data_IF_514093021330
#
_entry.id   IF_514093021330
#
_cell.length_a   1.000
_cell.length_b   1.000
_cell.length_c   1.000
_cell.angle_alpha   90.00
_cell.angle_beta   90.00
_cell.angle_gamma   90.00
#
_symmetry.space_group_name_H-M   'P 1'
#
loop_
_entity.id
_entity.type
_entity.pdbx_description
1 polymer ?
#
# COMPACT_ATOMS: atom_id res chain seq x y z
N UNK A 1 3.02 -3.17 14.03
CA UNK A 1 3.38 -3.61 12.26
C UNK A 1 3.21 -2.35 11.65
N UNK A 2 2.49 -1.78 11.42
CA UNK A 2 1.99 -0.77 10.79
C UNK A 2 2.76 0.14 10.30
N UNK A 3 3.76 0.49 11.58
CA UNK A 3 4.78 1.55 11.45
C UNK A 3 5.67 1.11 10.69
N UNK A 4 6.22 -0.15 10.53
CA UNK A 4 7.33 -0.74 9.97
C UNK A 4 6.92 -0.95 8.54
N UNK A 5 5.66 -1.31 8.14
CA UNK A 5 5.19 -1.08 7.05
C UNK A 5 5.18 -0.42 6.03
N UNK A 6 4.62 0.90 6.35
CA UNK A 6 4.35 2.49 6.18
C UNK A 6 6.17 2.72 5.98
N UNK A 7 6.86 2.83 6.06
CA UNK A 7 8.49 2.73 6.59
C UNK A 7 8.85 2.18 4.92
N UNK A 8 8.93 1.00 4.94
CA UNK A 8 9.13 -0.08 4.10
C UNK A 8 8.86 0.33 2.70
N UNK A 9 7.27 0.70 2.81
CA UNK A 9 6.53 1.48 1.45
C UNK A 9 7.52 2.53 0.96
N UNK A 10 7.09 3.59 1.67
CA UNK A 10 7.88 4.62 1.13
C UNK A 10 9.56 4.74 1.31
N UNK A 11 9.81 3.74 1.59
CA UNK A 11 11.65 3.41 1.62
C UNK A 11 11.80 3.02 0.40
N UNK A 12 10.99 2.11 -0.34
CA UNK A 12 11.34 1.04 -1.37
C UNK A 12 10.64 1.68 -2.57
N UNK A 13 9.58 2.54 -2.53
CA UNK A 13 8.70 3.00 -3.52
C UNK A 13 8.30 4.59 -3.21
N UNK A 14 7.82 5.38 -4.54
CA UNK A 14 7.67 6.43 -4.69
C UNK A 14 5.87 6.44 -4.29
N UNK A 15 5.51 6.66 -2.82
CA UNK A 15 4.13 5.96 -2.53
C UNK A 15 4.17 7.07 -1.02
N UNK A 16 3.32 8.08 -0.83
CA UNK A 16 2.94 8.51 0.74
C UNK A 16 2.16 6.72 1.05
N UNK A 17 2.30 6.94 2.28
CA UNK A 17 1.11 5.74 2.92
C UNK A 17 0.90 6.05 4.25
N UNK A 18 -0.65 5.93 4.85
CA UNK A 18 -1.01 6.37 6.06
C UNK A 18 -2.11 4.76 6.49
N UNK A 19 -2.29 4.74 7.33
CA UNK A 19 -3.35 4.05 7.71
C UNK A 19 -4.71 4.98 7.76
N UNK A 20 -5.78 3.65 6.68
CA UNK A 20 -6.76 5.05 6.33
C UNK A 20 -8.14 4.30 7.41
N UNK A 21 -8.25 3.25 8.04
CA UNK A 21 -9.51 2.20 8.53
C UNK A 21 -8.88 1.57 9.92
N UNK A 22 -9.43 1.40 11.20
CA UNK A 22 -9.39 0.35 11.80
C UNK A 22 -8.65 0.36 13.01
N UNK A 23 -8.22 2.01 13.09
CA UNK A 23 -6.93 1.98 14.24
C UNK A 23 -7.27 1.27 15.49
N UNK A 24 -8.39 1.09 15.98
CA UNK A 24 -8.74 0.67 17.09
C UNK A 24 -8.85 -1.22 17.47
N UNK A 25 -8.58 -1.74 16.12
CA UNK A 25 -8.26 -3.03 16.13
C UNK A 25 -6.84 -3.38 16.11
N UNK A 26 -6.93 -4.44 17.24
CA UNK A 26 -5.53 -5.48 16.77
C UNK A 26 -5.32 -6.68 15.99
N UNK A 27 -6.38 -6.79 15.72
CA UNK A 27 -6.09 -7.93 14.62
C UNK A 27 -5.82 -7.67 12.88
N UNK A 28 -6.61 -6.19 12.67
CA UNK A 28 -6.62 -5.97 11.45
C UNK A 28 -6.15 -4.53 11.34
N UNK A 29 -5.77 -3.95 10.23
CA UNK A 29 -5.08 -3.48 9.62
C UNK A 29 -5.18 -3.04 8.52
N UNK A 30 -5.42 -1.57 7.95
CA UNK A 30 -6.07 -0.86 6.98
C UNK A 30 -5.18 0.20 6.50
N UNK A 31 -3.96 0.01 5.09
CA UNK A 31 -3.53 0.63 4.75
C UNK A 31 -3.58 0.74 3.64
N UNK A 32 -3.60 2.66 3.17
CA UNK A 32 -3.66 3.13 1.43
C UNK A 32 -1.55 3.55 2.11
N UNK A 33 -2.01 3.17 -0.14
CA UNK A 33 -0.77 3.62 -0.64
C UNK A 33 -0.90 4.37 -1.66
N UNK A 34 -0.51 5.66 -2.16
CA UNK A 34 -0.55 6.81 -3.00
C UNK A 34 0.14 7.67 -3.97
N UNK A 35 0.13 7.28 -4.86
CA UNK A 35 1.01 7.75 -5.81
C UNK A 35 0.41 8.59 -7.17
N UNK A 36 1.23 9.47 -7.38
CA UNK A 36 0.94 10.74 -8.35
C UNK A 36 2.21 9.98 -9.66
N UNK A 37 1.34 10.12 -11.06
CA UNK A 37 2.60 9.83 -12.04
C UNK A 37 1.55 10.47 -13.27
N UNK A 38 2.38 10.70 -14.23
CA UNK A 38 2.19 10.99 -15.44
C UNK A 38 1.42 9.78 -16.45
N UNK A 39 1.47 8.84 -16.28
CA UNK A 39 1.21 7.63 -17.03
C UNK A 39 1.00 6.61 -15.71
N UNK A 40 -0.49 5.59 -16.28
CA UNK A 40 -1.43 5.33 -15.70
C UNK A 40 -0.73 3.87 -15.43
N UNK A 41 0.06 3.23 -16.37
CA UNK A 41 0.72 2.33 -16.49
C UNK A 41 1.68 1.79 -15.49
N UNK A 42 2.66 2.98 -15.39
CA UNK A 42 4.12 3.11 -14.81
C UNK A 42 3.53 3.22 -13.14
N UNK A 43 2.18 4.43 -12.41
CA UNK A 43 1.14 4.25 -11.51
C UNK A 43 1.08 2.56 -11.02
N UNK A 44 0.38 1.99 -11.83
CA UNK A 44 -0.50 0.73 -11.48
C UNK A 44 0.48 -0.13 -11.47
N UNK A 45 1.51 -0.05 -12.40
CA UNK A 45 2.37 -0.85 -12.16
C UNK A 45 3.31 -0.68 -10.66
N UNK A 46 3.56 -0.06 -10.41
CA UNK A 46 4.57 0.94 -9.17
C UNK A 46 3.73 -0.02 -8.09
N UNK A 47 1.59 0.63 -7.95
CA UNK A 47 0.98 0.03 -6.62
C UNK A 47 0.93 -1.35 -6.69
N UNK A 48 1.04 -2.15 -7.73
CA UNK A 48 1.23 -3.50 -7.59
C UNK A 48 2.12 -3.91 -7.39
N UNK A 49 3.55 -3.67 -7.20
CA UNK A 49 4.63 -3.85 -6.88
C UNK A 49 4.78 -3.85 -5.52
N UNK A 50 4.17 -2.54 -4.76
CA UNK A 50 3.63 -2.71 -3.32
C UNK A 50 2.79 -3.47 -3.03
N UNK A 51 1.86 -4.12 -3.22
CA UNK A 51 1.17 -4.89 -2.77
C UNK A 51 1.90 -5.99 -2.82
N UNK A 52 2.31 -6.32 -4.20
CA UNK A 52 3.25 -7.67 -3.80
C UNK A 52 4.26 -8.03 -2.84
N UNK A 53 5.05 -6.90 -2.52
CA UNK A 53 5.70 -6.38 -1.50
C UNK A 53 5.05 -7.29 -0.18
N UNK A 54 4.23 -6.38 0.41
CA UNK A 54 3.20 -6.52 1.75
C UNK A 54 2.84 -7.79 1.45
N UNK A 55 2.37 -8.98 0.58
CA UNK A 55 1.60 -10.13 0.45
C UNK A 55 3.67 -11.00 0.80
N UNK A 56 4.48 -10.72 -0.22
CA UNK A 56 5.93 -11.34 0.21
C UNK A 56 6.21 -11.24 1.50
N UNK A 57 6.04 -10.32 1.94
CA UNK A 57 6.69 -9.85 3.66
C UNK A 57 5.77 -11.08 4.56
N UNK A 58 4.89 -11.50 3.86
CA UNK A 58 4.09 -13.08 5.14
C UNK A 58 4.19 -12.19 6.75
N UNK A 59 3.94 -11.21 6.69
CA UNK A 59 3.84 -10.59 8.31
C UNK A 59 2.18 -10.77 8.84
N UNK A 60 1.00 -10.73 8.13
CA UNK A 60 0.01 -10.99 8.39
C UNK A 60 -0.95 -11.25 6.99
N UNK A 61 -1.99 -12.05 7.34
CA UNK A 61 -2.58 -12.57 5.61
C UNK A 61 -3.29 -11.06 5.37
N UNK A 62 -2.83 -11.08 3.86
CA UNK A 62 -4.11 -9.94 2.70
C UNK A 62 -5.21 -10.50 2.77
N UNK A 63 -5.91 -9.83 3.08
CA UNK A 63 -7.73 -10.41 3.25
C UNK A 63 -8.18 -9.60 1.77
N UNK A 64 -7.80 -8.40 1.97
CA UNK A 64 -8.38 -7.34 0.65
C UNK A 64 -7.26 -6.71 0.41
N UNK A 65 -6.90 -6.62 -0.92
CA UNK A 65 -6.41 -5.50 -1.92
C UNK A 65 -7.05 -4.35 -3.04
N UNK A 66 -6.99 -3.58 -2.94
CA UNK A 66 -7.94 -2.65 -4.55
C UNK A 66 -6.92 -1.86 -5.01
N UNK A 67 -6.69 -1.37 -6.19
CA UNK A 67 -5.78 -0.67 -6.83
C UNK A 67 -6.50 0.16 -7.72
N UNK A 68 -7.11 1.84 -7.43
CA UNK A 68 -8.24 2.30 -8.19
C UNK A 68 -6.65 3.36 -8.90
N UNK A 69 -7.38 3.74 -10.06
CA UNK A 69 -6.18 4.79 -11.07
C UNK A 69 -7.72 5.88 -11.27
N UNK A 70 -7.12 7.10 -10.99
CA UNK A 70 -8.14 8.25 -11.16
C UNK A 70 -7.44 9.14 -12.02
N UNK A 71 -7.78 9.05 -13.28
CA UNK A 71 -7.47 9.96 -14.56
C UNK A 71 -8.40 11.04 -14.24
N UNK A 72 -7.82 12.40 -14.28
CA UNK A 72 -8.25 13.98 -14.15
C UNK A 72 -8.22 14.52 -15.93
#
# INVERSE_FOLDING_TARGET
>A
MAQSLKHKLRNKFNVAAAEVAMQESWDTLVLAAVTVSNDATHARGLLQKAVNMVEAAALAELVYDDIEILTL
#
